data_IF_034869415280
#
_entry.id   IF_034869415280
#
_cell.length_a   1.000
_cell.length_b   1.000
_cell.length_c   1.000
_cell.angle_alpha   90.00
_cell.angle_beta   90.00
_cell.angle_gamma   90.00
#
_symmetry.space_group_name_H-M   'P 1'
#
loop_
_entity.id
_entity.type
_entity.pdbx_description
1 polymer ?
#
# COMPACT_ATOMS: atom_id res chain seq x y z
N UNK A 1 -8.79 10.66 9.19
CA UNK A 1 -9.12 9.13 8.95
C UNK A 1 -9.16 9.46 7.41
N UNK A 2 -8.04 8.91 6.84
CA UNK A 2 -7.97 8.89 5.11
C UNK A 2 -7.58 7.58 4.37
N UNK A 3 -7.58 7.71 3.35
CA UNK A 3 -7.48 6.38 2.63
C UNK A 3 -6.02 6.80 1.18
N UNK A 4 -5.09 6.13 1.80
CA UNK A 4 -3.97 6.21 1.09
C UNK A 4 -3.87 4.79 0.33
N UNK A 5 -3.72 4.74 -0.92
CA UNK A 5 -3.67 3.77 -2.01
C UNK A 5 -1.88 3.49 -2.59
N UNK A 6 -1.11 2.94 -2.47
CA UNK A 6 -0.39 2.61 -3.57
C UNK A 6 -0.89 1.85 -4.55
N UNK A 7 -0.86 3.03 -5.80
CA UNK A 7 -1.66 2.64 -6.95
C UNK A 7 -1.16 1.51 -7.92
N UNK A 8 0.06 1.28 -7.93
CA UNK A 8 1.20 0.32 -8.67
C UNK A 8 0.30 -0.90 -8.87
N UNK A 9 0.25 -1.46 -7.75
CA UNK A 9 -0.29 -2.74 -7.23
C UNK A 9 -1.38 -2.83 -7.03
N UNK A 10 -2.75 -2.30 -6.97
CA UNK A 10 -3.97 -2.28 -6.75
C UNK A 10 -4.71 -2.32 -7.95
N UNK A 11 -5.59 -3.04 -8.26
CA UNK A 11 -6.90 -3.21 -9.07
C UNK A 11 -7.92 -2.33 -8.71
N UNK A 12 -7.74 -2.86 -7.03
CA UNK A 12 -9.61 -2.26 -6.91
C UNK A 12 -9.81 -1.02 -6.39
N UNK A 13 -8.86 0.43 -7.19
CA UNK A 13 -9.09 1.17 -7.01
C UNK A 13 -10.43 1.80 -7.23
N UNK A 14 -11.63 1.35 -8.11
CA UNK A 14 -12.40 1.84 -8.02
C UNK A 14 -13.98 1.49 -6.88
N UNK A 15 -13.43 0.23 -6.59
CA UNK A 15 -13.99 -0.27 -5.25
C UNK A 15 -13.99 1.03 -4.00
N UNK A 16 -12.52 1.07 -4.05
CA UNK A 16 -11.77 1.76 -2.76
C UNK A 16 -12.35 3.30 -2.75
N UNK A 17 -12.67 3.65 -4.62
CA UNK A 17 -13.28 5.13 -4.29
C UNK A 17 -14.71 4.70 -3.94
N UNK A 18 -15.62 3.87 -4.43
CA UNK A 18 -16.87 3.59 -4.54
C UNK A 18 -16.99 4.04 -2.55
N UNK A 19 -16.27 3.58 -1.63
CA UNK A 19 -16.25 3.55 -0.21
C UNK A 19 -15.80 4.78 0.56
N UNK A 20 -14.39 5.54 -0.51
CA UNK A 20 -14.21 6.71 0.02
C UNK A 20 -15.33 7.98 -0.08
N UNK A 21 -15.92 8.01 -1.59
CA UNK A 21 -16.97 8.41 -1.57
C UNK A 21 -18.38 8.89 -0.74
N UNK A 22 -18.35 7.10 -0.64
CA UNK A 22 -19.81 7.18 0.13
C UNK A 22 -19.43 7.44 1.88
N UNK A 23 -18.69 7.46 2.52
CA UNK A 23 -17.93 7.79 3.55
C UNK A 23 -17.54 9.27 3.86
N UNK A 24 -17.56 9.49 2.57
CA UNK A 24 -16.63 11.29 2.59
C UNK A 24 -15.42 11.19 3.23
N UNK A 25 -14.46 10.22 2.81
CA UNK A 25 -13.07 10.46 3.30
C UNK A 25 -12.30 10.75 2.14
N UNK A 26 -11.39 11.54 2.71
CA UNK A 26 -10.75 11.73 1.61
C UNK A 26 -9.34 10.96 0.79
N UNK A 27 -9.30 10.55 -0.21
CA UNK A 27 -8.50 9.26 -0.70
C UNK A 27 -7.52 10.25 -1.91
N UNK A 28 -6.30 9.38 -1.01
CA UNK A 28 -5.43 9.87 -2.20
C UNK A 28 -4.64 8.74 -2.48
N UNK A 29 -4.32 8.24 -3.94
CA UNK A 29 -3.83 7.53 -4.78
C UNK A 29 -2.32 7.80 -5.16
N UNK A 30 -1.05 7.11 -4.80
CA UNK A 30 0.28 7.48 -5.34
C UNK A 30 0.79 6.87 -6.50
N UNK A 31 0.78 6.56 -7.67
CA UNK A 31 1.26 6.31 -8.55
C UNK A 31 2.41 6.29 -9.48
N UNK A 32 3.50 5.96 -10.22
CA UNK A 32 4.54 6.13 -10.93
C UNK A 32 3.77 6.66 -12.47
N UNK A 33 4.88 7.15 -12.90
CA UNK A 33 4.12 7.76 -14.38
C UNK A 33 3.98 6.62 -15.30
N UNK A 34 4.23 5.55 -15.17
CA UNK A 34 3.63 4.74 -16.49
C UNK A 34 2.27 4.16 -15.91
N UNK A 35 1.43 4.19 -14.96
CA UNK A 35 0.30 4.04 -14.42
C UNK A 35 -0.20 5.42 -14.65
N UNK A 36 -1.79 5.42 -15.38
CA UNK A 36 -2.29 6.20 -15.93
C UNK A 36 -3.84 5.79 -14.58
N UNK A 37 -4.15 6.71 -13.52
CA UNK A 37 -5.41 6.63 -12.57
C UNK A 37 -5.62 7.22 -12.94
N UNK A 38 -7.42 7.44 -13.83
CA UNK A 38 -8.43 9.01 -13.79
C UNK A 38 -9.07 8.52 -12.48
N UNK A 39 -9.42 9.69 -11.62
CA UNK A 39 -10.42 9.48 -10.38
C UNK A 39 -11.16 10.44 -10.83
N UNK A 40 -12.56 10.53 -10.25
CA UNK A 40 -13.59 11.77 -10.30
C UNK A 40 -14.01 12.50 -8.92
N UNK A 41 -13.33 11.34 -7.91
CA UNK A 41 -13.71 11.78 -6.81
C UNK A 41 -11.73 11.27 -6.20
N UNK A 42 -11.36 11.92 -5.02
CA UNK A 42 -10.00 11.95 -4.51
C UNK A 42 -8.86 12.79 -5.54
N UNK A 43 -7.85 12.29 -4.80
CA UNK A 43 -6.34 13.10 -5.52
C UNK A 43 -5.62 11.80 -6.25
N UNK A 44 -4.61 12.44 -7.42
CA UNK A 44 -4.04 10.70 -8.04
C UNK A 44 -2.65 12.30 -7.73
N UNK A 45 -1.73 11.40 -6.82
CA UNK A 45 -0.48 11.92 -7.21
C UNK A 45 0.61 11.37 -8.00
N UNK A 46 1.08 11.64 -8.78
CA UNK A 46 2.06 11.26 -9.99
C UNK A 46 3.39 11.00 -9.66
N UNK A 47 4.19 10.51 -8.91
CA UNK A 47 5.84 10.74 -8.70
C UNK A 47 6.33 9.99 -9.82
N UNK A 48 7.52 10.48 -9.77
CA UNK A 48 9.17 9.95 -10.93
C UNK A 48 9.18 8.70 -10.62
N UNK A 49 9.66 7.86 -11.52
CA UNK A 49 9.82 6.55 -12.03
C UNK A 49 11.31 6.27 -10.67
N UNK A 50 12.25 6.79 -9.86
CA UNK A 50 12.61 6.40 -9.12
C UNK A 50 12.47 4.80 -8.35
N UNK A 51 13.26 3.87 -8.21
CA UNK A 51 12.82 2.93 -7.23
C UNK A 51 12.52 3.38 -6.32
N UNK A 52 11.70 2.62 -5.62
CA UNK A 52 10.83 3.01 -3.96
C UNK A 52 10.01 4.22 -4.12
N UNK A 53 9.77 4.95 -5.28
CA UNK A 53 9.18 6.15 -4.89
C UNK A 53 8.17 6.15 -4.11
N UNK A 54 7.16 5.28 -5.05
CA UNK A 54 5.12 5.44 -4.58
C UNK A 54 5.51 5.13 -2.91
N UNK A 55 6.65 3.62 -2.69
CA UNK A 55 6.33 3.20 -1.38
C UNK A 55 6.86 4.38 -0.33
N UNK A 56 7.85 5.19 -0.99
CA UNK A 56 8.42 6.16 -0.01
C UNK A 56 7.17 7.24 0.48
N UNK A 57 6.53 7.90 -0.80
CA UNK A 57 5.39 8.57 -0.65
C UNK A 57 4.19 8.21 0.23
N UNK A 58 4.06 7.18 0.23
CA UNK A 58 2.87 6.47 0.88
C UNK A 58 3.36 6.66 2.63
N UNK A 59 4.05 6.06 2.76
CA UNK A 59 4.47 5.91 3.86
C UNK A 59 5.06 7.43 4.50
N UNK A 60 5.58 8.29 4.12
CA UNK A 60 6.18 9.69 4.10
C UNK A 60 4.94 10.36 4.54
N UNK A 61 3.68 10.43 4.11
CA UNK A 61 1.96 10.67 3.75
C UNK A 61 1.18 10.30 4.77
N UNK A 62 1.52 8.94 5.25
CA UNK A 62 0.73 8.03 6.39
C UNK A 62 0.87 8.73 7.28
N UNK A 63 -0.55 9.22 7.95
CA UNK A 63 -0.47 9.47 9.87
C UNK A 63 -1.25 8.47 10.58
N UNK A 64 -0.86 8.49 11.68
CA UNK A 64 -1.69 7.65 12.72
C UNK A 64 -3.17 7.83 12.43
N UNK A 65 -3.85 6.45 12.39
CA UNK A 65 -5.88 6.58 11.97
C UNK A 65 -6.03 6.68 10.49
N UNK A 66 -4.82 6.97 9.69
CA UNK A 66 -5.14 6.85 8.06
C UNK A 66 -5.22 5.32 7.66
N UNK A 67 -5.88 4.82 6.69
CA UNK A 67 -6.11 3.79 5.90
C UNK A 67 -5.54 3.42 5.14
N UNK A 68 -3.76 2.86 5.02
CA UNK A 68 -3.38 2.42 3.43
C UNK A 68 -3.39 1.04 3.02
N UNK A 69 -3.57 0.97 1.58
CA UNK A 69 -4.02 -0.10 1.06
C UNK A 69 -2.34 -0.27 0.17
N UNK A 70 -2.05 -1.26 0.36
CA UNK A 70 -0.80 -1.24 -0.20
C UNK A 70 -0.38 -3.09 -0.29
N UNK A 71 0.27 -3.51 -0.81
CA UNK A 71 1.15 -5.07 -1.17
C UNK A 71 2.34 -5.22 -0.48
N UNK A 72 2.80 -4.42 -0.48
CA UNK A 72 4.52 -4.62 -0.10
C UNK A 72 4.65 -4.63 1.56
N UNK A 73 5.32 -5.43 2.17
CA UNK A 73 5.08 -5.93 3.88
C UNK A 73 5.81 -4.61 4.77
N UNK A 74 6.94 -4.32 3.98
CA UNK A 74 7.72 -3.38 4.02
C UNK A 74 7.15 -2.05 4.41
N UNK A 75 6.34 -1.37 3.45
CA UNK A 75 5.30 -0.68 3.82
C UNK A 75 4.39 -0.60 4.97
N UNK A 76 3.67 -1.93 4.99
CA UNK A 76 3.19 -2.30 6.19
C UNK A 76 3.50 -2.19 7.06
N UNK A 77 4.50 -2.66 7.56
CA UNK A 77 5.34 -2.16 9.23
C UNK A 77 5.50 -1.18 9.16
N UNK A 78 5.74 -0.15 8.55
CA UNK A 78 6.20 0.91 8.68
C UNK A 78 5.06 1.71 9.03
N UNK A 79 4.05 1.62 8.44
CA UNK A 79 2.29 2.14 8.50
C UNK A 79 1.99 1.77 9.89
N UNK A 80 2.21 0.18 10.31
CA UNK A 80 2.03 -0.07 11.28
C UNK A 80 2.09 0.74 12.91
N UNK A 81 3.72 0.63 12.47
CA UNK A 81 4.49 1.65 13.49
C UNK A 81 3.73 2.60 13.93
N UNK A 82 3.32 3.59 12.70
CA UNK A 82 2.81 5.01 12.39
C UNK A 82 1.24 5.10 13.27
N UNK A 83 0.97 3.66 13.60
CA UNK A 83 -0.73 3.47 14.14
C UNK A 83 -1.80 3.96 13.02
N UNK A 84 -1.51 3.38 11.84
CA UNK A 84 -2.08 3.18 10.60
C UNK A 84 -3.22 2.15 10.88
N UNK A 85 -4.13 1.68 10.08
CA UNK A 85 -4.44 0.65 9.48
C UNK A 85 -4.12 0.31 8.01
N UNK A 86 -3.52 -1.04 7.97
CA UNK A 86 -2.96 -1.15 6.17
C UNK A 86 -3.55 -2.36 6.27
N UNK A 87 -4.20 -2.67 4.78
CA UNK A 87 -4.91 -3.49 4.28
C UNK A 87 -4.19 -3.88 2.83
N UNK A 88 -3.81 -5.60 2.42
CA UNK A 88 -3.94 -5.95 1.26
C UNK A 88 -4.71 -5.30 -0.01
N UNK A 89 -4.26 -5.45 -0.92
CA UNK A 89 -5.43 -5.09 -2.32
C UNK A 89 -6.21 -6.39 -2.57
N UNK A 90 -5.49 -7.40 -1.80
CA UNK A 90 -6.64 -8.70 -1.98
C UNK A 90 -7.58 -8.20 -0.76
N UNK A 91 -7.71 -7.66 0.20
CA UNK A 91 -8.37 -7.60 1.49
C UNK A 91 -8.06 -8.51 3.15
N UNK A 92 -6.92 -8.34 2.80
CA UNK A 92 -6.34 -8.74 4.26
C UNK A 92 -5.58 -8.03 4.55
N UNK A 93 -5.95 -7.99 6.01
CA UNK A 93 -5.65 -6.99 6.94
C UNK A 93 -3.76 -6.93 7.89
N UNK A 94 -2.99 -5.99 7.49
CA UNK A 94 -1.63 -6.58 8.65
C UNK A 94 -2.00 -5.83 9.43
N UNK A 95 -1.40 -6.74 10.75
CA UNK A 95 -2.00 -6.18 12.27
C UNK A 95 -0.28 -6.58 12.72
N UNK A 96 0.05 -6.00 14.15
CA UNK A 96 1.30 -6.45 14.78
C UNK A 96 1.38 -7.95 15.25
N UNK A 97 0.34 -8.51 15.08
CA UNK A 97 0.61 -9.84 14.99
C UNK A 97 1.10 -10.92 14.42
N UNK A 98 0.45 -9.94 12.98
CA UNK A 98 1.03 -11.12 11.79
C UNK A 98 2.45 -10.31 10.48
N UNK A 99 2.32 -9.13 10.93
CA UNK A 99 3.59 -8.76 10.54
C UNK A 99 4.74 -9.28 10.21
N UNK A 100 5.24 -9.68 11.50
CA UNK A 100 6.73 -10.24 11.57
C UNK A 100 7.04 -11.19 11.25
N UNK A 101 5.97 -12.35 11.20
CA UNK A 101 5.63 -13.68 10.21
C UNK A 101 5.83 -13.14 8.94
N UNK A 102 5.01 -12.40 8.18
CA UNK A 102 5.43 -12.21 6.55
C UNK A 102 5.95 -11.34 6.39
N UNK A 103 7.28 -10.84 7.27
CA UNK A 103 8.58 -10.42 7.09
C UNK A 103 9.65 -11.30 6.76
N UNK A 104 9.10 -12.58 8.15
CA UNK A 104 9.87 -13.59 7.67
C UNK A 104 10.12 -14.65 6.69
N UNK A 105 8.26 -14.65 6.45
CA UNK A 105 8.22 -15.63 5.25
C UNK A 105 8.76 -15.14 3.60
N UNK A 106 8.58 -13.38 3.59
CA UNK A 106 9.75 -12.95 2.32
C UNK A 106 10.88 -13.24 2.39
N UNK A 107 12.29 -13.33 4.19
CA UNK A 107 13.22 -13.37 3.76
C UNK A 107 13.82 -14.61 3.62
N UNK A 108 13.41 -15.62 4.40
CA UNK A 108 13.16 -16.86 3.32
C UNK A 108 12.74 -17.47 2.37
N UNK A 109 11.88 -16.79 1.38
CA UNK A 109 11.68 -17.17 0.29
C UNK A 109 12.57 -16.53 -0.47
N UNK A 110 13.25 -15.19 -0.65
CA UNK A 110 14.23 -14.23 -0.93
C UNK A 110 15.52 -15.33 -0.62
N UNK A 111 15.80 -15.89 0.10
CA UNK A 111 16.88 -17.33 0.48
C UNK A 111 17.05 -17.89 -0.57
N UNK A 112 15.67 -18.69 -0.85
CA UNK A 112 15.59 -19.73 -1.53
C UNK A 112 15.71 -19.27 -2.68
N UNK A 113 14.98 -18.51 -3.50
CA UNK A 113 15.15 -17.58 -4.76
C UNK A 113 16.54 -17.65 -5.00
N UNK A 114 17.36 -16.86 -4.19
CA UNK A 114 18.91 -16.68 -4.36
C UNK A 114 19.91 -18.08 -4.57
N UNK A 115 19.09 -18.99 -3.91
CA UNK A 115 19.85 -20.58 -3.79
C UNK A 115 19.41 -20.95 -5.51
N UNK A 116 18.09 -20.63 -6.01
CA UNK A 116 18.06 -21.20 -7.15
C UNK A 116 16.83 -22.08 -7.15
N UNK A 117 16.37 -21.72 -5.88
CA UNK A 117 15.09 -22.57 -5.24
C UNK A 117 13.60 -22.02 -6.04
N UNK A 118 12.83 -22.85 -6.38
CA UNK A 118 11.13 -21.78 -6.19
C UNK A 118 10.71 -21.61 -5.57
N UNK A 119 9.36 -20.92 -4.99
CA UNK A 119 8.72 -20.68 -3.93
C UNK A 119 7.27 -19.73 -4.76
#
# INVERSE_FOLDING_TARGET
MRIIVDGDACPGISIIKSIAQKYKLELIVFCDIHHFISLDYGEVKVVDSGFQSVDMYVVNTCKSNDVVISQDYGVAAICLGKKAHILNPKGYLYTEENIDRMLEERHISQKIRRAGGRT
#
